data_IF_958978662951
#
_entry.id   IF_958978662951
#
_cell.length_a   1.000
_cell.length_b   1.000
_cell.length_c   1.000
_cell.angle_alpha   90.00
_cell.angle_beta   90.00
_cell.angle_gamma   90.00
#
_symmetry.space_group_name_H-M   'P 1'
#
loop_
_entity.id
_entity.type
_entity.pdbx_description
1 polymer ?
#
# COMPACT_ATOMS: atom_id res chain seq x y z
N UNK A 1 -7.54 3.99 2.96
CA UNK A 1 -6.42 4.57 3.37
C UNK A 1 -7.09 5.49 3.92
N UNK A 2 -6.35 6.37 5.08
CA UNK A 2 -6.37 7.18 5.72
C UNK A 2 -5.62 8.32 5.47
N UNK A 3 -5.16 9.61 5.79
CA UNK A 3 -4.33 10.19 5.12
C UNK A 3 -3.65 11.45 6.69
N UNK A 4 -2.85 11.22 7.24
CA UNK A 4 -2.75 12.27 8.95
C UNK A 4 -1.35 13.24 8.36
N UNK A 5 -1.74 14.17 9.34
CA UNK A 5 -0.61 14.85 9.10
C UNK A 5 0.67 14.98 9.82
N UNK A 6 0.52 13.46 11.05
CA UNK A 6 1.38 13.12 11.67
C UNK A 6 1.11 11.68 12.48
N UNK A 7 2.43 11.21 12.77
CA UNK A 7 2.23 9.72 13.73
C UNK A 7 1.36 10.01 14.90
N UNK A 8 2.12 11.00 15.30
CA UNK A 8 0.88 11.70 17.08
C UNK A 8 -0.66 11.80 16.57
N UNK A 9 -1.18 12.17 15.21
CA UNK A 9 -2.12 12.09 15.08
C UNK A 9 -2.95 10.45 15.07
N UNK A 10 -1.94 9.76 14.26
CA UNK A 10 -2.33 8.37 14.04
C UNK A 10 -2.93 7.83 15.44
N UNK A 11 -1.74 8.03 16.03
CA UNK A 11 -1.97 7.57 17.85
C UNK A 11 -3.12 7.95 18.34
N UNK A 12 -3.23 9.36 18.32
CA UNK A 12 -4.55 9.81 19.32
C UNK A 12 -6.03 9.16 17.98
N UNK A 13 -5.93 8.71 16.70
CA UNK A 13 -6.82 8.95 16.60
C UNK A 13 -7.17 7.14 16.74
N UNK A 14 -6.24 6.39 16.68
CA UNK A 14 -6.29 5.06 16.80
C UNK A 14 -7.24 4.32 18.52
N UNK A 15 -6.54 5.38 19.29
CA UNK A 15 -7.13 4.77 20.86
C UNK A 15 -6.64 3.61 20.93
N UNK A 16 -7.80 2.63 21.68
CA UNK A 16 -7.28 1.27 22.12
C UNK A 16 -7.28 0.14 20.88
N UNK A 17 -7.55 0.66 19.44
CA UNK A 17 -7.37 0.05 18.18
C UNK A 17 -5.70 -0.31 18.27
N UNK A 18 -6.05 -1.66 17.72
CA UNK A 18 -4.72 -2.36 16.50
C UNK A 18 -4.31 -1.71 15.66
N UNK A 19 -3.21 -1.12 15.66
CA UNK A 19 -2.45 -0.58 14.30
C UNK A 19 -1.95 -1.17 13.44
N UNK A 20 -2.74 -0.42 12.11
CA UNK A 20 -2.80 -1.06 10.94
C UNK A 20 -0.89 -0.73 10.04
N UNK A 21 -0.49 -1.04 9.21
CA UNK A 21 0.55 -0.22 8.52
C UNK A 21 0.67 1.77 8.52
N UNK A 22 1.86 2.01 8.84
CA UNK A 22 1.75 3.82 8.29
C UNK A 22 3.20 4.06 7.03
N UNK A 23 3.01 4.27 6.19
CA UNK A 23 3.36 4.28 5.19
C UNK A 23 3.78 6.04 4.83
N UNK A 24 4.87 6.98 4.20
CA UNK A 24 5.03 7.79 4.09
C UNK A 24 3.67 8.11 2.58
N UNK A 25 3.36 9.32 2.35
CA UNK A 25 2.34 9.53 1.48
C UNK A 25 2.94 9.53 0.01
N UNK A 26 4.48 9.62 0.00
CA UNK A 26 4.86 9.28 -1.46
C UNK A 26 5.50 8.02 -1.72
N UNK A 27 5.35 7.05 -0.56
CA UNK A 27 5.47 5.54 -0.77
C UNK A 27 3.83 5.29 -1.54
N UNK A 28 2.79 5.45 -1.14
CA UNK A 28 1.38 5.61 -1.25
C UNK A 28 1.26 6.10 -2.75
N UNK A 29 2.19 6.64 -2.91
CA UNK A 29 2.09 7.53 -4.63
C UNK A 29 2.87 6.54 -5.91
N UNK A 30 4.26 5.92 -5.05
CA UNK A 30 4.81 5.06 -5.93
C UNK A 30 3.76 3.67 -5.54
N UNK A 31 3.23 2.99 -4.85
CA UNK A 31 2.17 2.15 -4.88
C UNK A 31 1.22 2.57 -5.67
N UNK A 32 0.86 3.51 -5.75
CA UNK A 32 -0.44 3.58 -6.80
C UNK A 32 0.12 3.40 -8.25
N UNK A 33 1.39 4.06 -9.11
CA UNK A 33 1.91 3.83 -9.66
C UNK A 33 2.31 2.38 -10.71
N UNK A 34 2.58 1.83 -9.47
CA UNK A 34 3.02 0.44 -9.06
C UNK A 34 1.91 -0.19 -10.04
N UNK A 35 0.98 0.16 -9.23
CA UNK A 35 -0.47 -1.19 -9.27
C UNK A 35 -1.44 -0.87 -10.42
N UNK A 36 -1.81 0.37 -10.54
CA UNK A 36 -2.45 1.05 -11.68
C UNK A 36 -2.16 1.36 -12.50
N UNK A 37 -0.91 2.08 -13.08
CA UNK A 37 -0.26 2.24 -14.22
C UNK A 37 -0.44 1.80 -14.91
N UNK A 38 -0.71 0.83 -15.36
CA UNK A 38 -0.49 -0.45 -16.52
C UNK A 38 -2.21 -0.73 -17.02
N UNK A 39 -3.13 0.04 -16.05
CA UNK A 39 -4.95 0.12 -16.59
C UNK A 39 -5.38 0.61 -17.94
N UNK A 40 -4.68 1.63 -18.29
CA UNK A 40 -5.18 2.49 -19.83
C UNK A 40 -4.56 1.63 -20.64
N UNK A 41 -3.70 0.29 -20.60
CA UNK A 41 -3.14 -0.16 -21.67
C UNK A 41 -4.37 -1.04 -22.18
N UNK A 42 -4.32 -0.97 -23.58
CA UNK A 42 -5.55 -1.80 -24.38
C UNK A 42 -5.50 -3.25 -24.04
N UNK A 43 -4.18 -3.92 -24.26
CA UNK A 43 -4.67 -5.48 -23.93
C UNK A 43 -4.33 -5.67 -22.12
N UNK A 44 -4.59 -4.73 -21.33
CA UNK A 44 -4.32 -4.79 -20.11
C UNK A 44 -5.48 -5.75 -19.46
N UNK A 45 -4.73 -6.73 -18.40
CA UNK A 45 -5.49 -7.78 -17.57
C UNK A 45 -4.90 -7.39 -15.77
N UNK A 46 -6.15 -8.56 -15.21
CA UNK A 46 -5.92 -7.69 -13.76
C UNK A 46 -4.54 -8.43 -13.60
N UNK A 47 -4.01 -8.08 -12.50
CA UNK A 47 -2.77 -8.60 -12.04
C UNK A 47 -2.65 -9.89 -11.31
N UNK A 48 -2.28 -11.31 -11.36
CA UNK A 48 -2.54 -11.76 -10.47
C UNK A 48 -2.41 -11.65 -8.68
N UNK A 49 -2.06 -12.64 -7.69
CA UNK A 49 -1.80 -12.43 -6.55
C UNK A 49 -0.20 -12.65 -6.72
N UNK A 50 0.13 -13.24 -7.63
CA UNK A 50 1.74 -12.97 -7.44
C UNK A 50 2.34 -11.78 -7.66
N UNK A 51 1.85 -11.45 -8.94
CA UNK A 51 1.98 -10.01 -9.44
C UNK A 51 1.93 -8.91 -8.78
N UNK A 52 0.90 -9.18 -7.95
CA UNK A 52 0.38 -7.89 -6.99
C UNK A 52 1.70 -8.04 -5.81
N UNK A 53 1.90 -9.21 -5.12
CA UNK A 53 2.82 -9.21 -4.09
C UNK A 53 4.27 -8.83 -4.79
N UNK A 54 4.88 -9.30 -5.58
CA UNK A 54 5.67 -8.52 -6.56
C UNK A 54 5.68 -7.40 -6.57
N UNK A 55 4.63 -6.38 -6.69
CA UNK A 55 4.81 -5.30 -6.61
C UNK A 55 5.00 -4.65 -5.23
N UNK A 56 4.84 -5.20 -4.01
CA UNK A 56 4.47 -5.15 -2.65
C UNK A 56 6.26 -4.84 -2.65
N UNK A 57 6.75 -6.41 -2.82
CA UNK A 57 8.11 -6.27 -2.56
C UNK A 57 9.11 -5.25 -3.26
N UNK A 58 8.99 -5.45 -4.57
CA UNK A 58 9.68 -4.44 -4.97
C UNK A 58 9.89 -2.76 -4.57
N UNK A 59 8.29 -2.39 -4.14
CA UNK A 59 8.22 -1.25 -3.36
C UNK A 59 9.06 -1.25 -1.76
N UNK A 60 9.42 -2.38 -1.14
CA UNK A 60 9.83 -2.27 0.18
C UNK A 60 8.82 -2.65 1.08
N UNK A 61 7.65 -2.82 0.88
CA UNK A 61 6.60 -3.14 1.56
C UNK A 61 6.11 -4.55 2.06
N UNK A 62 6.93 -5.08 2.95
CA UNK A 62 7.45 -6.40 3.03
C UNK A 62 6.91 -6.95 4.70
N UNK A 63 6.35 -6.13 5.46
CA UNK A 63 5.97 -6.34 6.24
C UNK A 63 4.48 -7.51 6.43
N UNK A 64 4.51 -8.34 7.69
CA UNK A 64 3.55 -8.67 7.80
C UNK A 64 1.80 -8.49 7.16
N UNK A 65 1.59 -7.25 6.78
CA UNK A 65 0.56 -7.01 6.87
C UNK A 65 0.20 -6.59 5.22
N UNK A 66 1.31 -6.41 4.26
CA UNK A 66 1.50 -6.69 3.26
C UNK A 66 1.52 -7.83 2.55
N UNK A 67 1.40 -9.10 3.03
CA UNK A 67 1.46 -10.43 2.64
C UNK A 67 0.21 -10.66 1.76
N UNK A 68 -0.41 -10.60 0.99
CA UNK A 68 -1.37 -10.73 -0.07
C UNK A 68 -2.32 -12.62 0.55
N UNK A 69 -1.68 -13.17 0.97
CA UNK A 69 -1.95 -14.64 1.53
C UNK A 69 -1.30 -15.73 0.88
#
# INVERSE_FOLDING_TARGET
MLLFRSEGHVETWLGARARGEIIPVLKLVELAYAWWGDRLDPDWQPHTREQNQAILERLGLNSPFWNLG
#
